data_IF_234657542905
#
_entry.id   IF_234657542905
#
_cell.length_a   1.000
_cell.length_b   1.000
_cell.length_c   1.000
_cell.angle_alpha   90.00
_cell.angle_beta   90.00
_cell.angle_gamma   90.00
#
_symmetry.space_group_name_H-M   'P 1'
#
loop_
_entity.id
_entity.type
_entity.pdbx_description
1 polymer ?
#
# COMPACT_ATOMS: atom_id res chain seq x y z
N UNK A 1 2.75 -26.79 -20.62
CA UNK A 1 2.70 -25.37 -21.26
C UNK A 1 2.56 -25.50 -22.85
N UNK A 2 1.75 -23.81 -23.48
CA UNK A 2 2.43 -23.91 -24.85
C UNK A 2 3.36 -23.58 -24.97
N UNK A 3 4.52 -23.87 -26.43
CA UNK A 3 5.44 -23.94 -25.91
C UNK A 3 6.80 -22.01 -26.14
N UNK A 4 5.34 -21.47 -26.67
CA UNK A 4 5.70 -19.93 -26.72
C UNK A 4 6.06 -19.44 -25.31
N UNK A 5 5.36 -19.73 -24.13
CA UNK A 5 4.67 -19.25 -23.09
C UNK A 5 6.06 -19.41 -22.33
N UNK A 6 6.80 -18.47 -21.27
CA UNK A 6 8.07 -18.44 -20.60
C UNK A 6 8.13 -19.24 -19.63
N UNK A 7 9.10 -20.16 -19.98
CA UNK A 7 8.95 -21.87 -18.86
C UNK A 7 8.58 -20.97 -17.12
N UNK A 8 9.41 -19.99 -16.74
CA UNK A 8 9.61 -19.72 -15.64
C UNK A 8 7.98 -19.52 -14.75
N UNK A 9 6.59 -19.12 -16.02
CA UNK A 9 5.34 -18.31 -15.77
C UNK A 9 4.80 -20.09 -15.04
N UNK A 10 5.51 -21.36 -15.26
CA UNK A 10 4.76 -22.22 -14.54
C UNK A 10 4.93 -22.25 -13.06
N UNK A 11 5.99 -21.37 -12.66
CA UNK A 11 6.10 -21.54 -11.36
C UNK A 11 5.34 -20.42 -10.77
N UNK A 12 4.64 -19.49 -10.73
CA UNK A 12 4.04 -18.00 -10.64
C UNK A 12 2.79 -18.75 -10.12
N UNK A 13 2.47 -18.25 -9.01
CA UNK A 13 1.33 -18.13 -8.39
C UNK A 13 0.43 -16.85 -8.65
N UNK A 14 -0.61 -16.97 -9.36
CA UNK A 14 -1.55 -15.68 -9.92
C UNK A 14 -1.93 -15.04 -8.11
N UNK A 15 -1.46 -13.83 -8.36
CA UNK A 15 -1.74 -13.00 -7.01
C UNK A 15 -3.41 -13.18 -6.82
N UNK A 16 -3.82 -13.83 -6.01
CA UNK A 16 -5.59 -13.70 -5.63
C UNK A 16 -5.59 -13.14 -4.59
N UNK A 17 -6.68 -12.14 -5.21
CA UNK A 17 -7.37 -11.17 -4.41
C UNK A 17 -7.78 -12.02 -3.33
N UNK A 18 -8.07 -11.97 -1.57
CA UNK A 18 -8.74 -12.61 -1.10
C UNK A 18 -10.23 -12.87 -1.44
N UNK A 19 -10.43 -14.73 -1.41
CA UNK A 19 -11.93 -14.50 -2.79
C UNK A 19 -13.18 -14.02 -1.87
N UNK A 20 -13.42 -13.12 -2.34
CA UNK A 20 -14.55 -12.62 -1.11
C UNK A 20 -15.78 -13.02 -1.81
N UNK A 21 -15.52 -14.20 -3.38
CA UNK A 21 -17.04 -14.39 -3.73
C UNK A 21 -16.29 -16.05 -4.54
N UNK A 22 -16.62 -17.07 -4.11
CA UNK A 22 -17.31 -18.40 -4.94
C UNK A 22 -18.10 -18.04 -5.59
N UNK A 23 -17.98 -17.82 -6.84
CA UNK A 23 -18.65 -18.03 -8.35
C UNK A 23 -19.86 -16.80 -7.89
N UNK A 24 -20.06 -15.91 -8.51
CA UNK A 24 -20.99 -14.61 -8.54
C UNK A 24 -22.17 -13.99 -7.99
N UNK A 25 -22.24 -14.87 -6.77
CA UNK A 25 -22.76 -14.44 -6.24
C UNK A 25 -22.60 -13.23 -4.68
N UNK A 26 -23.37 -11.33 -5.22
CA UNK A 26 -23.02 -10.66 -4.18
C UNK A 26 -22.76 -11.50 -2.84
N UNK A 27 -21.84 -11.38 -2.19
CA UNK A 27 -21.61 -11.72 -0.55
C UNK A 27 -22.45 -10.59 0.29
N UNK A 28 -23.74 -10.16 0.21
CA UNK A 28 -24.19 -9.00 0.57
C UNK A 28 -24.46 -9.01 1.75
N UNK A 29 -23.83 -9.79 2.44
CA UNK A 29 -24.31 -9.80 4.26
C UNK A 29 -22.74 -9.71 4.72
N UNK A 30 -21.73 -10.26 4.11
CA UNK A 30 -19.91 -10.23 5.14
C UNK A 30 -19.43 -8.80 5.53
N UNK A 31 -18.79 -8.25 6.32
CA UNK A 31 -18.32 -7.82 6.88
C UNK A 31 -16.56 -7.78 6.05
N UNK A 32 -16.10 -6.98 5.06
CA UNK A 32 -14.88 -7.11 4.85
C UNK A 32 -13.71 -6.26 5.39
N UNK A 33 -13.07 -6.76 6.01
CA UNK A 33 -12.00 -6.38 6.81
C UNK A 33 -10.61 -6.67 6.49
N UNK A 34 -10.47 -6.81 5.23
CA UNK A 34 -9.45 -7.91 4.74
C UNK A 34 -8.23 -6.72 3.60
N UNK A 35 -9.21 -5.86 3.36
CA UNK A 35 -8.15 -5.14 2.31
C UNK A 35 -7.79 -3.76 3.03
N UNK A 36 -8.01 -3.51 3.69
CA UNK A 36 -7.36 -2.02 4.04
C UNK A 36 -8.02 -1.10 3.66
N UNK A 37 -10.02 -1.22 2.69
CA UNK A 37 -10.68 -0.15 1.99
C UNK A 37 -11.03 0.31 3.64
N UNK A 38 -11.91 1.84 3.25
CA UNK A 38 -12.31 2.91 4.36
C UNK A 38 -13.66 1.68 4.41
N UNK A 39 -13.97 2.17 6.05
CA UNK A 39 -15.56 1.80 6.60
C UNK A 39 -16.59 2.15 5.52
N UNK A 40 -16.29 3.50 5.16
CA UNK A 40 -17.31 4.48 4.39
C UNK A 40 -16.80 4.59 3.26
N UNK A 41 -17.91 4.84 2.49
CA UNK A 41 -18.09 5.14 1.29
C UNK A 41 -18.03 6.20 0.56
N UNK A 42 -17.41 7.19 -0.88
CA UNK A 42 -17.41 8.50 -0.64
C UNK A 42 -19.17 8.84 -0.49
N UNK A 43 -19.18 10.52 -0.13
CA UNK A 43 -20.12 11.20 0.17
C UNK A 43 -21.24 11.45 -1.19
N UNK A 44 -22.71 11.20 -0.36
CA UNK A 44 -23.47 10.90 -1.72
C UNK A 44 -23.35 12.30 -2.81
N UNK A 45 -23.01 13.16 -2.25
CA UNK A 45 -22.83 14.71 -2.43
C UNK A 45 -21.67 14.75 -3.49
N UNK A 46 -20.47 13.54 -3.31
CA UNK A 46 -19.53 13.87 -3.99
C UNK A 46 -19.60 12.50 -5.17
N UNK A 47 -20.35 11.75 -5.28
CA UNK A 47 -21.00 10.76 -6.31
C UNK A 47 -21.74 11.65 -7.01
N UNK A 48 -22.84 12.25 -6.96
CA UNK A 48 -23.21 13.52 -7.61
C UNK A 48 -22.29 14.04 -8.39
N UNK A 49 -21.36 14.56 -7.93
CA UNK A 49 -20.81 15.83 -8.17
C UNK A 49 -19.57 15.48 -9.04
N UNK A 50 -19.50 13.78 -9.09
CA UNK A 50 -18.66 12.91 -10.18
C UNK A 50 -19.40 12.31 -11.41
N UNK A 51 -20.45 11.99 -11.33
CA UNK A 51 -21.56 11.74 -12.15
C UNK A 51 -22.11 13.25 -12.88
N UNK A 52 -22.32 14.34 -12.46
CA UNK A 52 -22.13 15.64 -13.36
C UNK A 52 -20.68 15.76 -14.01
N UNK A 53 -19.82 15.65 -13.62
CA UNK A 53 -18.62 15.76 -14.36
C UNK A 53 -18.84 14.88 -15.09
N UNK A 54 -18.53 13.59 -14.83
CA UNK A 54 -18.76 12.95 -16.37
C UNK A 54 -19.79 13.13 -17.74
N UNK A 55 -21.15 13.52 -16.90
CA UNK A 55 -22.40 13.91 -17.60
C UNK A 55 -21.93 14.74 -19.06
N UNK A 56 -20.91 16.15 -18.65
CA UNK A 56 -21.16 17.58 -18.62
C UNK A 56 -19.53 17.53 -18.90
N UNK A 57 -18.78 17.26 -18.84
CA UNK A 57 -17.42 17.75 -18.69
C UNK A 57 -16.47 16.49 -19.66
N UNK A 58 -16.52 14.93 -19.40
CA UNK A 58 -16.01 14.29 -19.78
C UNK A 58 -16.53 13.34 -21.05
N UNK A 59 -16.12 13.86 -22.36
CA UNK A 59 -16.40 13.41 -23.42
C UNK A 59 -15.43 11.90 -24.13
N UNK A 60 -16.60 10.96 -23.58
CA UNK A 60 -15.97 9.27 -23.35
C UNK A 60 -15.15 8.56 -24.68
N UNK A 61 -15.65 9.63 -26.13
CA UNK A 61 -14.68 8.98 -27.28
C UNK A 61 -13.51 9.38 -27.35
N UNK A 62 -13.21 10.26 -26.31
CA UNK A 62 -11.59 10.82 -26.02
C UNK A 62 -11.18 10.44 -25.62
N UNK A 63 -9.66 10.48 -26.23
CA UNK A 63 -8.42 9.89 -24.83
C UNK A 63 -8.62 11.19 -23.56
N UNK A 64 -8.06 10.77 -22.30
CA UNK A 64 -7.96 11.42 -21.20
C UNK A 64 -6.53 12.51 -21.71
N UNK A 65 -6.48 13.41 -20.50
CA UNK A 65 -5.48 14.27 -20.57
C UNK A 65 -3.97 13.04 -20.05
N UNK A 66 -2.99 13.09 -21.10
CA UNK A 66 -2.35 12.54 -20.50
C UNK A 66 -1.02 12.69 -20.08
N UNK A 67 -1.43 14.12 -20.07
CA UNK A 67 -0.15 15.09 -18.88
C UNK A 67 -0.30 14.93 -17.41
N UNK A 68 -1.67 14.76 -17.13
CA UNK A 68 -2.04 15.25 -15.78
C UNK A 68 -1.93 16.01 -15.11
N UNK A 69 -1.81 17.22 -15.59
CA UNK A 69 -1.30 18.42 -14.90
C UNK A 69 -1.96 18.69 -13.92
N UNK A 70 -3.80 19.20 -13.92
CA UNK A 70 -4.06 19.48 -13.08
C UNK A 70 -4.19 18.98 -12.34
N UNK A 71 -4.44 17.37 -11.98
CA UNK A 71 -4.19 16.61 -10.98
C UNK A 71 -2.45 15.98 -10.43
N UNK A 72 -1.81 16.68 -11.18
CA UNK A 72 -0.17 16.98 -10.92
C UNK A 72 -0.15 17.88 -9.53
N UNK A 73 -0.75 19.45 -10.22
CA UNK A 73 -0.64 20.15 -9.95
C UNK A 73 -1.55 20.49 -8.27
N UNK A 74 -2.54 19.41 -8.08
CA UNK A 74 -3.53 19.45 -6.55
C UNK A 74 -3.05 18.37 -5.97
N UNK A 75 -1.96 17.92 -6.39
CA UNK A 75 -1.13 16.43 -5.61
C UNK A 75 -0.21 17.04 -4.91
N UNK A 76 0.47 18.09 -5.90
CA UNK A 76 1.70 18.77 -5.20
C UNK A 76 1.54 20.02 -4.19
N UNK A 77 -0.07 20.66 -4.36
CA UNK A 77 -0.83 21.18 -3.14
C UNK A 77 -0.59 20.70 -1.87
N UNK A 78 -1.44 19.23 -1.96
CA UNK A 78 -1.96 18.20 -0.87
C UNK A 78 -0.24 18.29 -0.42
N UNK A 79 0.59 17.70 -1.18
CA UNK A 79 1.94 16.96 -0.30
C UNK A 79 2.45 18.08 0.28
N UNK A 80 2.43 19.54 -0.19
CA UNK A 80 2.87 20.26 0.60
C UNK A 80 1.97 20.89 1.65
N UNK A 81 1.10 20.84 1.64
CA UNK A 81 0.20 21.32 3.10
C UNK A 81 0.27 20.16 3.98
N UNK A 82 0.35 19.30 3.51
CA UNK A 82 -0.12 17.91 4.28
C UNK A 82 1.16 17.36 5.40
N UNK A 83 2.51 17.89 4.66
CA UNK A 83 3.57 17.53 4.90
C UNK A 83 4.67 19.12 5.79
N UNK A 84 3.13 19.64 5.84
CA UNK A 84 4.36 21.13 6.29
C UNK A 84 5.74 21.55 5.66
N UNK A 85 5.86 21.74 4.33
CA UNK A 85 7.22 21.67 4.07
C UNK A 85 6.97 23.34 3.30
N UNK A 86 8.25 23.85 3.80
CA UNK A 86 8.90 25.52 3.70
C UNK A 86 8.98 25.33 1.79
N UNK A 87 9.39 24.32 1.27
CA UNK A 87 9.99 24.34 0.03
C UNK A 87 8.41 23.41 -0.65
N UNK A 88 7.52 24.53 -1.59
CA UNK A 88 6.69 23.75 -2.07
C UNK A 88 6.93 22.59 -3.03
N UNK A 89 6.25 21.18 -2.97
CA UNK A 89 6.55 20.41 -3.73
C UNK A 89 5.95 20.76 -5.47
N UNK A 90 6.19 20.90 -6.38
CA UNK A 90 6.00 20.93 -7.78
C UNK A 90 5.93 19.58 -8.95
N UNK A 91 4.47 20.17 -9.88
CA UNK A 91 4.20 19.17 -10.40
C UNK A 91 5.26 18.09 -11.12
N UNK A 92 6.26 19.02 -11.55
CA UNK A 92 7.86 18.18 -11.93
C UNK A 92 8.58 17.28 -11.00
N UNK A 93 7.72 17.00 -9.54
CA UNK A 93 8.22 15.79 -9.08
C UNK A 93 7.42 15.00 -8.55
N UNK A 94 6.21 15.15 -9.43
CA UNK A 94 4.78 14.38 -9.42
C UNK A 94 4.67 12.98 -10.48
N UNK A 95 4.67 11.67 -10.28
CA UNK A 95 4.16 11.03 -11.02
C UNK A 95 3.04 10.06 -10.97
N UNK A 96 1.43 10.06 -11.64
CA UNK A 96 0.49 9.58 -11.15
C UNK A 96 0.34 8.45 -12.08
N UNK A 97 -0.57 7.12 -11.49
CA UNK A 97 -0.25 6.07 -11.91
C UNK A 97 -1.35 5.42 -11.51
N UNK A 98 -2.11 4.38 -12.52
CA UNK A 98 -3.23 3.78 -12.40
C UNK A 98 -2.84 2.54 -10.82
N UNK A 99 -3.28 3.00 -9.46
CA UNK A 99 -2.93 2.64 -8.11
C UNK A 99 -0.94 2.45 -8.04
N UNK A 100 -0.83 2.57 -6.68
CA UNK A 100 1.12 2.80 -6.92
C UNK A 100 1.73 1.10 -7.34
N UNK A 101 0.90 0.13 -7.45
CA UNK A 101 1.33 -0.90 -8.37
C UNK A 101 1.91 -0.44 -9.69
N UNK A 102 1.10 0.47 -10.94
CA UNK A 102 1.90 0.60 -11.60
C UNK A 102 3.06 1.52 -11.78
N UNK A 103 2.94 2.13 -10.44
CA UNK A 103 4.00 3.23 -10.38
C UNK A 103 5.76 2.55 -9.93
N UNK A 104 5.13 1.61 -8.90
CA UNK A 104 6.13 0.48 -8.44
C UNK A 104 6.91 -0.88 -9.97
N UNK A 105 5.28 -0.70 -10.46
CA UNK A 105 6.08 -1.52 -11.99
C UNK A 105 7.03 -0.85 -12.76
N UNK A 106 6.50 0.42 -12.75
CA UNK A 106 7.15 1.10 -13.39
C UNK A 106 9.34 1.97 -13.33
N UNK A 107 9.09 2.16 -11.50
CA UNK A 107 9.99 2.07 -10.85
C UNK A 107 11.12 0.91 -11.21
N UNK A 108 10.61 -0.32 -11.62
CA UNK A 108 11.40 -1.95 -11.28
C UNK A 108 11.89 -1.89 -12.61
N UNK A 109 10.88 -1.30 -13.95
CA UNK A 109 11.59 -1.23 -15.48
C UNK A 109 12.66 -0.77 -15.54
N UNK A 110 12.53 0.73 -14.80
CA UNK A 110 13.44 1.83 -14.79
C UNK A 110 14.49 2.27 -14.21
N UNK A 111 14.86 1.11 -13.11
CA UNK A 111 16.16 0.79 -12.19
C UNK A 111 16.81 -0.19 -12.79
N UNK A 112 15.94 -1.56 -13.00
CA UNK A 112 16.29 -2.99 -12.84
C UNK A 112 16.09 -4.14 -14.03
N UNK A 113 15.39 -3.74 -15.00
CA UNK A 113 15.42 -4.35 -16.06
C UNK A 113 16.43 -4.71 -16.60
N UNK A 114 16.63 -5.09 -17.43
CA UNK A 114 17.97 -6.00 -18.50
C UNK A 114 19.27 -6.56 -17.71
N UNK A 115 18.77 -6.96 -16.48
CA UNK A 115 20.05 -7.48 -15.52
C UNK A 115 21.09 -6.72 -14.48
N UNK A 116 20.58 -5.16 -15.07
CA UNK A 116 20.94 -4.23 -14.41
C UNK A 116 20.82 -3.75 -12.52
N UNK A 117 19.90 -4.24 -12.27
CA UNK A 117 20.08 -4.64 -10.80
C UNK A 117 18.96 -6.12 -10.14
N UNK A 118 18.74 -5.94 -8.86
CA UNK A 118 18.12 -6.59 -8.16
C UNK A 118 17.02 -5.80 -6.97
N UNK A 119 16.22 -5.64 -5.96
CA UNK A 119 15.62 -4.97 -5.25
C UNK A 119 15.79 -5.81 -3.69
N UNK A 120 15.74 -4.96 -3.13
CA UNK A 120 15.89 -5.58 -1.08
C UNK A 120 14.69 -5.36 -1.04
N UNK A 121 13.83 -6.20 -0.31
CA UNK A 121 12.91 -5.77 0.83
C UNK A 121 12.67 -6.69 2.10
N UNK A 122 12.03 -6.37 2.98
CA UNK A 122 12.54 -6.68 4.54
C UNK A 122 11.00 -7.31 4.69
N UNK A 123 10.92 -8.56 4.98
CA UNK A 123 9.90 -9.18 5.13
C UNK A 123 9.68 -9.92 6.48
N UNK A 124 8.31 -9.54 6.92
CA UNK A 124 7.28 -9.33 6.37
C UNK A 124 6.67 -8.13 5.89
N UNK A 125 6.67 -7.84 4.30
CA UNK A 125 5.69 -6.63 3.82
C UNK A 125 4.80 -6.57 2.86
N UNK A 126 4.81 -5.70 2.03
CA UNK A 126 3.48 -5.66 0.94
C UNK A 126 3.92 -6.51 -0.51
N UNK A 127 3.70 -7.54 -0.15
CA UNK A 127 3.51 -8.79 -1.02
C UNK A 127 3.72 -8.34 -2.85
N UNK A 128 3.23 -7.10 -3.54
CA UNK A 128 3.43 -6.96 -4.72
C UNK A 128 4.51 -6.55 -5.19
N UNK A 129 5.67 -6.05 -4.76
CA UNK A 129 7.03 -5.23 -4.29
C UNK A 129 7.81 -6.83 -5.11
N UNK A 130 8.01 -8.16 -4.82
CA UNK A 130 8.72 -8.99 -4.87
C UNK A 130 7.52 -9.82 -6.22
N UNK A 131 6.14 -9.76 -6.11
CA UNK A 131 5.63 -10.42 -7.16
C UNK A 131 5.64 -9.81 -8.43
N UNK A 132 5.84 -8.27 -8.84
CA UNK A 132 5.88 -7.38 -9.83
C UNK A 132 7.44 -7.52 -9.76
N UNK A 133 8.74 -7.36 -9.44
CA UNK A 133 10.22 -7.49 -9.66
C UNK A 133 10.34 -9.21 -10.63
N UNK A 134 9.34 -10.29 -9.63
CA UNK A 134 9.65 -11.63 -10.27
C UNK A 134 9.22 -11.63 -11.88
N UNK A 135 8.05 -11.53 -11.66
CA UNK A 135 7.24 -11.04 -12.98
C UNK A 135 8.08 -10.47 -14.24
N UNK A 136 8.82 -9.66 -13.78
CA UNK A 136 9.92 -8.68 -15.01
C UNK A 136 11.39 -9.52 -14.90
N UNK A 137 11.48 -10.79 -14.25
CA UNK A 137 12.82 -11.61 -14.30
C UNK A 137 13.81 -10.56 -13.13
N UNK A 138 13.25 -9.94 -12.48
CA UNK A 138 13.69 -9.30 -11.79
C UNK A 138 14.24 -9.75 -10.22
N UNK A 139 15.61 -9.92 -9.60
CA UNK A 139 15.69 -10.37 -8.38
C UNK A 139 15.07 -10.15 -7.16
N UNK A 140 15.23 -10.90 -6.07
CA UNK A 140 14.74 -10.41 -5.01
C UNK A 140 15.16 -10.61 -4.06
N UNK A 141 16.07 -9.72 -3.58
CA UNK A 141 16.52 -9.82 -1.91
C UNK A 141 16.31 -9.68 -1.14
N UNK A 142 15.99 -11.13 0.27
CA UNK A 142 14.72 -10.54 1.19
C UNK A 142 15.62 -10.92 2.26
N UNK A 143 15.34 -9.77 3.13
CA UNK A 143 15.90 -9.73 4.67
C UNK A 143 14.69 -10.02 5.64
N UNK A 144 15.11 -10.19 7.22
CA UNK A 144 14.34 -10.72 7.96
C UNK A 144 13.58 -9.47 8.25
N UNK A 145 12.88 -9.45 9.53
CA UNK A 145 12.24 -8.18 10.55
C UNK A 145 12.43 -9.20 12.20
N UNK A 146 12.43 -8.10 12.81
CA UNK A 146 12.47 -8.32 14.50
C UNK A 146 11.16 -9.45 14.81
N UNK A 147 10.85 -10.57 15.02
CA UNK A 147 9.75 -10.67 15.74
C UNK A 147 8.85 -10.07 16.57
N UNK A 148 9.58 -9.67 17.46
CA UNK A 148 8.87 -8.62 18.60
C UNK A 148 8.26 -7.40 18.24
N UNK A 149 8.72 -6.92 17.64
CA UNK A 149 8.42 -5.21 16.68
C UNK A 149 8.41 -4.91 15.61
N UNK A 150 8.74 -5.99 14.54
CA UNK A 150 9.02 -5.77 13.39
C UNK A 150 9.99 -5.02 12.60
N UNK A 151 10.88 -4.62 13.20
CA UNK A 151 12.08 -3.80 12.61
C UNK A 151 13.06 -4.27 11.54
N UNK A 152 13.56 -3.92 10.65
CA UNK A 152 14.26 -4.27 9.46
C UNK A 152 15.62 -4.78 10.17
N UNK A 153 15.79 -6.17 10.41
CA UNK A 153 17.50 -6.51 10.63
C UNK A 153 18.71 -5.74 9.51
N UNK A 154 18.60 -4.69 10.14
CA UNK A 154 19.39 -3.74 9.63
C UNK A 154 21.02 -4.25 9.61
N UNK A 155 21.44 -5.60 10.48
CA UNK A 155 22.21 -6.17 9.95
C UNK A 155 22.64 -6.89 8.57
N UNK A 156 21.28 -7.78 8.66
CA UNK A 156 21.23 -8.48 7.49
C UNK A 156 21.12 -7.78 6.02
N UNK A 157 20.82 -6.58 6.14
CA UNK A 157 20.15 -5.55 5.07
C UNK A 157 21.63 -5.26 4.46
N UNK A 158 22.62 -4.66 5.68
CA UNK A 158 23.51 -4.29 5.20
C UNK A 158 25.02 -4.84 4.34
N UNK A 159 24.78 -6.10 4.91
CA UNK A 159 25.59 -7.12 4.37
C UNK A 159 25.08 -8.00 3.17
N UNK A 160 23.83 -7.90 3.04
CA UNK A 160 23.07 -8.16 1.71
C UNK A 160 23.55 -6.97 0.19
N UNK A 161 23.67 -5.99 0.99
CA UNK A 161 23.72 -5.03 0.27
C UNK A 161 25.79 -4.75 -0.05
N UNK A 162 26.38 -5.41 1.10
CA UNK A 162 27.94 -5.42 0.67
C UNK A 162 27.84 -6.36 -0.42
N UNK A 163 27.41 -7.47 0.23
CA UNK A 163 27.76 -9.00 -0.13
C UNK A 163 26.84 -9.06 -1.92
N UNK A 164 26.14 -8.23 -2.56
CA UNK A 164 24.64 -8.08 -3.37
C UNK A 164 26.10 -8.90 -4.64
N UNK A 165 26.00 -10.28 -5.11
CA UNK A 165 26.11 -11.11 -6.36
C UNK A 165 25.42 -10.17 -7.43
N UNK A 166 26.02 -10.23 -8.25
CA UNK A 166 25.28 -9.44 -9.88
C UNK A 166 23.87 -10.09 -9.96
N UNK A 167 22.50 -9.59 -10.22
CA UNK A 167 22.68 -8.02 -10.58
C UNK A 167 23.17 -7.61 -8.86
N UNK A 168 23.66 -6.12 -9.10
CA UNK A 168 23.87 -5.29 -7.58
C UNK A 168 22.12 -4.86 -7.09
N UNK A 169 21.71 -4.94 -6.07
CA UNK A 169 21.05 -4.28 -5.25
C UNK A 169 20.99 -2.50 -6.00
N UNK A 170 19.18 -2.47 -6.49
CA UNK A 170 19.67 -1.10 -7.35
C UNK A 170 18.14 -0.55 -6.12
N UNK A 171 17.42 -0.88 -5.30
CA UNK A 171 16.34 -0.70 -5.28
C UNK A 171 16.04 -1.41 -4.04
N UNK A 172 15.61 -0.65 -2.91
CA UNK A 172 15.26 -0.88 -1.45
C UNK A 172 13.99 -0.33 -1.42
N UNK A 173 12.68 -1.55 -1.12
CA UNK A 173 11.16 -1.05 -1.28
C UNK A 173 11.31 -1.10 0.63
N UNK A 174 10.20 -0.11 1.18
CA UNK A 174 10.33 -0.04 2.70
C UNK A 174 8.29 0.49 2.56
N UNK A 175 8.13 0.10 3.38
CA UNK A 175 6.29 0.29 3.67
C UNK A 175 6.70 1.12 5.02
N UNK A 176 5.83 2.27 5.03
CA UNK A 176 5.58 3.34 6.23
C UNK A 176 4.15 3.93 6.43
N UNK A 177 3.62 3.45 7.29
CA UNK A 177 3.67 2.10 8.02
C UNK A 177 3.73 0.88 7.31
N UNK A 178 4.45 0.09 8.01
CA UNK A 178 4.62 -1.31 7.29
C UNK A 178 3.48 -1.99 7.08
N UNK A 179 3.33 -2.75 6.17
CA UNK A 179 1.70 -3.62 5.82
C UNK A 179 2.75 -4.99 5.52
N UNK A 180 2.19 -6.22 6.33
CA UNK A 180 0.87 -5.98 7.13
C UNK A 180 0.51 -6.26 9.21
N UNK A 181 2.17 -5.60 9.27
CA UNK A 181 2.19 -5.24 10.32
C UNK A 181 2.32 -4.02 11.65
N UNK A 182 1.70 -2.96 10.30
CA UNK A 182 1.12 -1.50 11.00
C UNK A 182 2.68 -0.70 11.93
N UNK A 183 3.92 -1.00 11.65
CA UNK A 183 4.73 -0.76 12.67
C UNK A 183 5.18 0.81 11.52
N UNK A 184 5.35 1.75 12.30
CA UNK A 184 6.37 3.18 11.53
C UNK A 184 7.72 2.50 11.56
N UNK A 185 8.29 3.20 10.62
CA UNK A 185 9.96 3.38 10.50
C UNK A 185 10.09 3.84 11.78
N UNK A 186 11.06 3.31 12.35
CA UNK A 186 11.93 3.94 13.54
C UNK A 186 13.51 4.86 13.47
N UNK A 187 13.92 5.19 13.96
CA UNK A 187 14.82 6.84 13.87
C UNK A 187 16.62 5.85 13.13
N UNK A 188 16.43 4.32 13.94
CA UNK A 188 17.69 3.42 13.41
C UNK A 188 17.45 3.21 12.22
N UNK A 189 16.17 2.93 11.39
CA UNK A 189 15.67 2.30 10.49
C UNK A 189 16.11 3.62 9.43
N UNK A 190 15.21 4.76 9.87
CA UNK A 190 15.39 5.82 8.90
C UNK A 190 17.39 6.56 8.53
N UNK A 191 17.85 6.09 9.63
CA UNK A 191 19.41 6.72 9.75
C UNK A 191 19.85 5.32 8.90
N UNK A 192 19.63 4.58 8.59
CA UNK A 192 20.33 3.54 7.94
C UNK A 192 19.65 3.55 6.12
N UNK A 193 18.49 4.42 6.07
CA UNK A 193 18.11 4.34 4.77
C UNK A 193 18.69 5.39 4.13
N UNK A 194 19.25 7.17 4.70
CA UNK A 194 19.80 7.86 4.52
C UNK A 194 21.43 7.49 4.46
N UNK A 195 21.77 6.35 5.23
CA UNK A 195 23.62 5.79 4.57
C UNK A 195 23.30 5.19 3.63
N UNK A 196 22.23 5.17 2.59
CA UNK A 196 22.38 4.78 1.74
C UNK A 196 23.39 5.02 0.24
N UNK A 197 23.59 4.20 -0.53
CA UNK A 197 24.62 5.45 -1.71
C UNK A 197 23.59 5.67 -2.11
N UNK A 198 23.86 6.88 -3.29
CA UNK A 198 22.90 7.41 -3.46
C UNK A 198 22.55 6.81 -5.36
N UNK A 199 23.84 5.36 -5.67
CA UNK A 199 23.20 4.83 -6.45
C UNK A 199 21.84 3.71 -6.42
N UNK A 200 21.34 3.41 -5.13
CA UNK A 200 20.50 2.79 -4.84
C UNK A 200 19.16 3.26 -4.60
N UNK A 201 18.33 3.38 -5.12
CA UNK A 201 16.94 3.97 -5.27
C UNK A 201 16.36 3.80 -4.06
N UNK A 202 15.70 4.44 -2.58
CA UNK A 202 14.98 4.26 -1.73
C UNK A 202 13.65 5.04 -2.11
N UNK A 203 12.73 3.19 -2.12
CA UNK A 203 11.43 3.85 -2.36
C UNK A 203 10.62 3.91 -0.83
N UNK A 204 10.06 4.40 -0.62
CA UNK A 204 8.97 4.72 0.34
C UNK A 204 7.75 4.90 0.45
N UNK A 205 6.52 3.25 0.49
CA UNK A 205 5.25 3.23 0.58
C UNK A 205 4.42 3.96 1.84
N UNK A 206 3.93 4.99 1.32
CA UNK A 206 3.14 5.82 2.47
C UNK A 206 1.90 5.86 2.05
N UNK A 207 1.70 4.44 1.76
CA UNK A 207 0.00 4.60 1.54
C UNK A 207 -0.89 4.35 2.59
N UNK A 208 -0.41 4.40 4.28
CA UNK A 208 -0.82 4.95 5.27
C UNK A 208 -0.55 6.23 5.80
N UNK A 209 -0.45 7.12 5.24
CA UNK A 209 0.19 8.69 5.65
C UNK A 209 -0.86 8.84 6.50
N UNK A 210 -2.18 9.30 5.81
CA UNK A 210 -3.12 10.01 6.80
C UNK A 210 -3.22 9.23 8.21
N UNK A 211 -3.58 8.15 8.32
CA UNK A 211 -3.37 7.35 9.56
C UNK A 211 -2.52 7.78 10.48
N UNK A 212 -1.31 7.34 10.30
CA UNK A 212 0.02 7.50 11.03
C UNK A 212 0.47 9.30 10.91
N UNK A 213 0.41 10.20 10.28
CA UNK A 213 0.42 11.05 10.28
C UNK A 213 1.78 11.64 10.29
N UNK A 214 2.95 10.94 10.01
CA UNK A 214 4.10 10.95 9.74
C UNK A 214 4.44 10.77 8.37
N UNK A 215 5.12 11.60 7.60
CA UNK A 215 5.97 11.28 6.41
C UNK A 215 7.61 11.78 6.30
N UNK A 216 7.70 10.82 5.61
CA UNK A 216 9.27 11.64 5.45
C UNK A 216 9.46 12.33 4.11
N UNK A 217 9.06 13.06 3.41
CA UNK A 217 8.48 14.26 1.94
C UNK A 217 9.67 14.58 2.38
N UNK A 218 10.01 15.14 3.71
CA UNK A 218 11.38 16.43 4.05
C UNK A 218 12.42 15.46 3.28
N UNK A 219 12.93 14.52 3.36
CA UNK A 219 14.18 14.27 2.73
C UNK A 219 14.01 14.21 1.57
N UNK A 220 13.20 14.21 0.94
CA UNK A 220 13.52 14.51 -0.87
C UNK A 220 14.18 15.62 -1.41
N UNK A 221 13.94 16.65 -0.27
CA UNK A 221 15.23 17.59 -0.85
C UNK A 221 17.01 17.36 -0.80
N UNK A 222 17.09 16.41 0.26
CA UNK A 222 18.44 16.17 1.26
C UNK A 222 18.66 14.82 0.12
N UNK A 223 17.71 14.13 -0.09
CA UNK A 223 18.12 12.52 -0.83
C UNK A 223 17.64 12.81 -2.47
N UNK A 224 18.27 13.01 -3.39
CA UNK A 224 17.37 12.87 -4.86
C UNK A 224 17.41 11.32 -5.24
N UNK A 225 17.85 10.45 -4.64
CA UNK A 225 17.55 8.73 -4.46
C UNK A 225 17.02 8.11 -3.77
N UNK A 226 15.94 9.14 -3.19
CA UNK A 226 14.27 8.77 -2.52
C UNK A 226 12.99 8.95 -3.42
N UNK A 227 12.25 8.10 -3.54
CA UNK A 227 10.70 7.88 -3.78
C UNK A 227 10.01 7.67 -2.88
N UNK A 228 8.68 8.66 -2.83
CA UNK A 228 7.51 8.32 -1.87
C UNK A 228 6.64 7.91 -2.92
N UNK A 229 5.85 6.78 -2.17
CA UNK A 229 4.56 6.34 -2.91
C UNK A 229 3.17 6.72 -2.19
N UNK A 230 2.39 6.86 -2.69
CA UNK A 230 0.97 7.20 -2.03
C UNK A 230 -0.26 6.96 -2.85
N UNK A 231 -1.83 6.73 -2.32
CA UNK A 231 -2.44 6.50 -2.71
C UNK A 231 -3.62 7.07 -2.09
N UNK A 232 -4.64 6.83 -3.71
CA UNK A 232 -6.33 7.13 -3.19
C UNK A 232 -7.33 6.14 -2.79
N UNK A 233 -6.34 5.13 -2.54
CA UNK A 233 -7.18 3.55 -2.31
C UNK A 233 -7.51 3.71 -1.06
N UNK A 234 -6.97 4.23 -0.09
CA UNK A 234 -7.52 3.87 1.49
C UNK A 234 -7.91 5.27 1.94
N UNK A 235 -7.29 6.35 2.93
CA UNK A 235 -7.84 7.34 3.23
C UNK A 235 -8.79 8.09 2.25
N UNK A 236 -8.63 8.20 1.17
CA UNK A 236 -9.49 9.28 0.01
C UNK A 236 -10.44 8.14 -0.30
N UNK A 237 -10.95 6.96 -0.13
CA UNK A 237 -11.84 5.96 -0.50
C UNK A 237 -12.01 5.63 -1.51
N UNK A 238 -11.09 5.82 -2.53
CA UNK A 238 -10.85 5.58 -4.16
C UNK A 238 -10.23 4.43 -4.59
N UNK A 239 -10.58 3.47 -3.74
CA UNK A 239 -9.89 2.05 -3.88
C UNK A 239 -10.14 1.51 -5.35
N UNK A 240 -11.68 2.00 -5.86
CA UNK A 240 -12.36 1.16 -7.20
C UNK A 240 -11.81 2.11 -7.66
N UNK A 241 -11.63 3.28 -7.88
CA UNK A 241 -10.86 4.23 -9.02
C UNK A 241 -9.30 4.45 -9.61
N UNK A 242 -8.69 3.61 -8.76
CA UNK A 242 -7.03 3.29 -8.93
C UNK A 242 -6.41 4.42 -9.03
N UNK A 243 -6.15 5.38 -8.49
CA UNK A 243 -5.09 6.22 -8.57
C UNK A 243 -3.83 6.35 -7.12
N UNK A 244 -2.79 6.15 -7.69
CA UNK A 244 -1.48 6.65 -7.20
C UNK A 244 -0.88 7.32 -7.72
N UNK A 245 0.37 8.32 -6.33
CA UNK A 245 1.03 9.17 -6.80
C UNK A 245 2.51 9.15 -6.47
N UNK A 246 3.98 8.88 -7.17
CA UNK A 246 4.99 8.95 -6.93
C UNK A 246 5.56 10.30 -6.52
N UNK A 247 5.91 10.71 -5.65
CA UNK A 247 6.72 11.97 -5.62
C UNK A 247 8.20 11.88 -5.86
N UNK A 248 9.23 11.95 -6.52
CA UNK A 248 10.98 12.00 -6.27
C UNK A 248 11.59 13.36 -7.33
N UNK A 249 12.94 13.04 -7.11
CA UNK A 249 13.44 13.88 -7.72
C UNK A 249 12.83 14.34 -9.19
N UNK A 250 12.83 15.39 -9.53
CA UNK A 250 12.57 15.93 -11.53
C UNK A 250 13.00 14.97 -12.32
N UNK A 251 14.43 14.37 -12.66
CA UNK A 251 14.76 13.69 -13.42
C UNK A 251 14.66 12.11 -13.40
N UNK A 252 14.09 11.38 -12.30
CA UNK A 252 13.51 10.26 -11.53
C UNK A 252 12.15 10.31 -12.12
N UNK A 253 11.39 11.42 -11.69
CA UNK A 253 9.91 11.28 -12.67
C UNK A 253 9.42 11.27 -14.19
N UNK A 254 10.66 11.92 -14.65
CA UNK A 254 11.09 12.43 -16.01
C UNK A 254 11.29 10.87 -16.92
N UNK A 255 12.10 10.01 -16.54
CA UNK A 255 12.22 8.66 -16.30
C UNK A 255 10.85 7.92 -16.38
N UNK A 256 10.04 7.80 -15.10
CA UNK A 256 8.72 7.54 -15.11
C UNK A 256 7.80 7.57 -16.00
N UNK A 257 7.43 9.07 -16.80
CA UNK A 257 7.14 9.52 -17.66
C UNK A 257 6.88 8.72 -18.95
N UNK A 258 8.45 8.25 -19.24
CA UNK A 258 8.49 7.54 -20.66
C UNK A 258 8.37 6.37 -20.37
N UNK A 259 8.27 5.73 -19.15
CA UNK A 259 7.83 4.01 -19.07
C UNK A 259 6.13 3.83 -19.03
N UNK A 260 5.39 4.20 -18.49
CA UNK A 260 4.20 4.52 -18.33
C UNK A 260 3.29 4.49 -19.43
N UNK A 261 2.62 3.66 -19.68
CA UNK A 261 1.71 3.49 -20.61
C UNK A 261 1.35 5.06 -21.39
N UNK A 262 1.07 5.40 -22.39
CA UNK A 262 0.13 6.64 -22.62
C UNK A 262 -0.93 6.57 -22.28
N UNK A 263 -1.58 7.68 -21.77
CA UNK A 263 -2.84 7.50 -21.38
C UNK A 263 -3.38 6.19 -20.01
N UNK A 264 -2.46 6.16 -19.40
CA UNK A 264 -2.43 4.90 -18.04
C UNK A 264 -3.48 5.38 -17.20
N UNK A 265 -4.07 6.74 -17.13
CA UNK A 265 -5.23 7.09 -16.04
C UNK A 265 -6.49 7.35 -16.75
N UNK A 266 -7.62 6.68 -17.01
CA UNK A 266 -8.79 7.23 -17.35
C UNK A 266 -9.84 8.46 -16.76
N UNK A 267 -10.28 8.98 -17.32
CA UNK A 267 -10.63 10.51 -17.48
C UNK A 267 -11.25 10.44 -16.00
N UNK A 268 -12.03 9.45 -15.86
CA UNK A 268 -13.17 9.35 -14.92
C UNK A 268 -12.30 9.27 -13.70
N UNK A 269 -11.04 8.54 -13.43
CA UNK A 269 -10.48 8.35 -12.28
C UNK A 269 -10.40 9.87 -12.02
N UNK A 270 -8.71 10.32 -12.83
CA UNK A 270 -8.68 11.81 -13.04
C UNK A 270 -9.67 12.61 -12.17
N UNK A 271 -10.65 13.12 -12.30
CA UNK A 271 -11.85 13.38 -12.37
C UNK A 271 -12.26 13.29 -10.54
N UNK A 272 -12.48 12.01 -10.23
CA UNK A 272 -12.87 11.11 -8.87
C UNK A 272 -11.46 11.81 -7.86
N UNK A 273 -10.25 11.63 -8.17
CA UNK A 273 -9.16 12.06 -7.78
C UNK A 273 -8.99 13.68 -7.53
N UNK A 274 -9.24 14.99 -8.38
CA UNK A 274 -9.41 15.70 -8.08
C UNK A 274 -10.60 16.26 -7.13
N UNK A 275 -11.55 15.65 -7.42
CA UNK A 275 -12.59 16.01 -6.59
C UNK A 275 -12.22 15.57 -5.43
N UNK A 276 -11.43 14.35 -4.84
CA UNK A 276 -11.56 13.83 -3.83
C UNK A 276 -10.46 15.28 -2.87
N UNK A 277 -9.58 15.71 -4.19
CA UNK A 277 -8.54 16.67 -3.18
C UNK A 277 -9.24 17.67 -2.97
N UNK A 278 -9.87 18.26 -4.20
CA UNK A 278 -10.84 19.78 -3.69
C UNK A 278 -11.75 19.50 -2.19
N UNK A 279 -12.11 17.99 -2.03
CA UNK A 279 -12.98 17.78 -0.82
C UNK A 279 -12.13 17.78 0.19
N UNK A 280 -10.76 17.42 0.26
CA UNK A 280 -10.23 16.47 0.96
C UNK A 280 -10.26 16.77 2.54
N UNK A 281 -11.14 17.90 2.79
CA UNK A 281 -10.99 18.51 4.43
C UNK A 281 -12.54 17.36 4.76
N UNK A 282 -13.39 17.27 3.46
CA UNK A 282 -14.82 16.18 4.55
C UNK A 282 -14.26 14.89 4.65
N UNK A 283 -13.21 14.48 3.49
CA UNK A 283 -13.21 13.16 3.59
C UNK A 283 -12.07 12.43 4.28
N UNK A 284 -11.17 13.66 4.63
CA UNK A 284 -10.01 13.03 5.85
C UNK A 284 -10.69 13.29 7.07
N UNK A 285 -11.73 14.29 7.22
CA UNK A 285 -12.49 14.30 9.05
C UNK A 285 -13.16 12.80 9.17
N UNK A 286 -12.91 12.03 8.80
CA UNK A 286 -12.92 10.72 9.56
C UNK A 286 -12.23 9.95 10.13
N UNK A 287 -10.92 10.72 9.63
CA UNK A 287 -9.44 9.98 9.99
C UNK A 287 -9.44 9.68 11.36
N UNK A 288 -9.34 10.20 12.91
CA UNK A 288 -9.96 10.35 13.78
C UNK A 288 -10.50 9.26 14.36
N UNK A 289 -11.97 9.23 13.80
CA UNK A 289 -12.68 8.39 14.17
C UNK A 289 -12.46 6.51 14.02
N UNK A 290 -11.36 6.61 12.79
CA UNK A 290 -10.72 5.16 12.36
C UNK A 290 -9.58 4.96 13.51
N UNK A 291 -8.85 6.19 13.74
CA UNK A 291 -7.81 5.81 14.83
C UNK A 291 -8.61 5.43 16.06
N UNK A 292 -9.37 6.30 16.17
CA UNK A 292 -9.75 5.64 17.81
C UNK A 292 -10.49 4.19 18.12
N UNK A 293 -11.32 3.72 16.87
CA UNK A 293 -11.66 2.74 16.38
C UNK A 293 -10.37 1.81 16.63
N UNK A 294 -9.42 2.13 15.48
CA UNK A 294 -8.47 0.68 15.69
C UNK A 294 -7.84 0.93 17.13
N UNK A 295 -7.60 1.98 18.44
CA UNK A 295 -7.01 1.90 19.45
C UNK A 295 -7.82 0.97 20.15
N UNK A 296 -9.52 1.07 19.94
CA UNK A 296 -10.31 0.36 21.24
C UNK A 296 -10.00 -0.68 20.58
N UNK A 297 -9.96 -1.31 19.12
CA UNK A 297 -9.37 -2.83 18.92
C UNK A 297 -8.33 -3.53 19.37
N UNK A 298 -7.20 -2.74 19.58
CA UNK A 298 -5.88 -3.12 19.61
C UNK A 298 -6.00 -2.97 21.59
N UNK A 299 -7.21 -2.59 22.12
CA UNK A 299 -7.00 -2.99 23.57
C UNK A 299 -7.64 -3.79 23.80
N UNK A 300 -8.87 -3.98 23.24
CA UNK A 300 -9.52 -5.73 23.33
C UNK A 300 -8.56 -6.63 23.28
N UNK A 301 -8.07 -6.87 22.28
CA UNK A 301 -7.40 -7.68 21.30
C UNK A 301 -6.19 -7.99 22.41
N UNK A 302 -5.70 -7.19 23.00
CA UNK A 302 -4.07 -7.64 23.86
C UNK A 302 -4.95 -7.49 24.74
N UNK A 303 -5.91 -7.78 25.63
CA UNK A 303 -6.48 -8.62 26.53
C UNK A 303 -6.25 -9.96 26.49
N UNK A 304 -6.67 -10.19 25.23
CA UNK A 304 -6.15 -11.94 24.96
C UNK A 304 -5.66 -12.63 24.98
N UNK A 305 -5.22 -13.59 25.92
CA UNK A 305 -4.01 -14.52 26.77
C UNK A 305 -3.69 -14.90 25.31
N UNK A 306 -4.37 -16.00 24.54
CA UNK A 306 -4.13 -16.40 23.21
C UNK A 306 -3.10 -15.81 22.10
N UNK A 307 -3.24 -14.39 22.40
CA UNK A 307 -2.84 -13.49 20.82
C UNK A 307 -2.03 -12.87 21.66
N UNK A 308 -1.23 -12.88 20.27
CA UNK A 308 -0.12 -11.61 20.59
C UNK A 308 -0.55 -10.74 19.01
N UNK A 309 -0.86 -9.45 20.18
CA UNK A 309 -0.95 -8.19 19.12
C UNK A 309 0.41 -7.27 19.19
N UNK A 310 0.34 -6.40 17.73
CA UNK A 310 1.05 -5.40 17.41
C UNK A 310 0.83 -3.75 17.78
N UNK A 311 1.53 -2.91 18.51
CA UNK A 311 1.28 -2.19 17.86
C UNK A 311 0.68 -1.21 16.16
N UNK A 312 -0.29 -0.16 15.96
CA UNK A 312 -0.37 -0.13 14.31
C UNK A 312 -0.40 0.92 14.20
N UNK A 313 0.46 1.93 13.46
CA UNK A 313 -0.11 3.02 12.93
C UNK A 313 -0.81 3.24 11.73
N UNK A 314 -1.64 2.31 10.98
CA UNK A 314 -2.38 1.97 10.15
C UNK A 314 -3.87 2.05 10.02
N UNK A 315 -4.36 1.74 9.21
CA UNK A 315 -5.97 1.09 9.58
C UNK A 315 -6.52 0.13 9.29
N UNK A 316 -5.32 -0.85 9.98
CA UNK A 316 -5.75 -2.08 10.30
C UNK A 316 -4.71 -2.85 11.26
N UNK A 317 -5.02 -4.06 12.06
CA UNK A 317 -4.43 -4.60 12.94
C UNK A 317 -3.58 -5.69 12.98
N UNK A 318 -2.73 -6.06 13.31
CA UNK A 318 -1.95 -7.39 12.73
C UNK A 318 -2.04 -8.30 14.18
N UNK A 319 -2.23 -9.69 14.36
CA UNK A 319 -2.52 -10.16 15.52
C UNK A 319 -1.82 -11.80 14.87
N UNK A 320 -1.38 -12.35 16.14
CA UNK A 320 -0.92 -13.79 15.95
C UNK A 320 -0.99 -14.51 16.92
N UNK A 321 -1.77 -15.75 16.75
CA UNK A 321 -2.18 -16.44 18.32
C UNK A 321 -0.61 -17.14 18.50
N UNK A 322 -0.44 -17.06 19.95
CA UNK A 322 0.72 -17.89 20.21
C UNK A 322 0.65 -19.21 20.15
N UNK A 323 0.09 -19.89 20.25
CA UNK A 323 -0.35 -21.38 19.56
C UNK A 323 -0.20 -21.76 18.03
N UNK A 324 0.61 -21.51 17.18
CA UNK A 324 0.46 -21.90 15.97
C UNK A 324 0.66 -23.29 15.65
N UNK A 325 -0.29 -24.33 15.38
CA UNK A 325 -0.03 -25.64 14.75
C UNK A 325 -0.35 -25.15 13.08
N UNK A 326 0.23 -26.55 12.46
CA UNK A 326 0.37 -26.11 10.96
C UNK A 326 -1.74 -26.18 10.74
N UNK A 327 -1.60 -25.03 9.64
CA UNK A 327 -2.94 -24.46 8.89
C UNK A 327 -3.89 -23.47 10.32
N UNK A 328 -3.47 -23.55 11.49
CA UNK A 328 -4.16 -22.81 12.34
C UNK A 328 -4.34 -21.25 11.69
N UNK A 329 -3.64 -20.65 10.71
CA UNK A 329 -3.88 -19.42 10.60
C UNK A 329 -4.88 -19.55 9.28
N UNK A 330 -4.90 -20.38 8.79
CA UNK A 330 -6.21 -20.48 7.31
C UNK A 330 -7.65 -21.09 8.02
N UNK A 331 -7.38 -22.10 9.01
CA UNK A 331 -8.44 -22.22 9.93
C UNK A 331 -9.27 -21.21 10.54
N UNK A 332 -8.67 -20.65 11.12
CA UNK A 332 -9.18 -19.28 11.59
C UNK A 332 -9.75 -18.22 10.55
N UNK A 333 -9.04 -17.84 9.26
CA UNK A 333 -9.73 -17.24 8.16
C UNK A 333 -11.22 -17.61 7.67
N UNK A 334 -10.81 -19.18 8.04
CA UNK A 334 -12.00 -19.71 7.15
C UNK A 334 -12.96 -19.89 7.97
N UNK A 335 -13.09 -19.69 9.22
CA UNK A 335 -14.18 -19.90 10.56
C UNK A 335 -14.24 -18.40 10.32
N UNK A 336 -14.20 -17.22 10.19
CA UNK A 336 -14.36 -16.55 10.43
C UNK A 336 -15.61 -15.80 9.08
N UNK A 337 -14.66 -16.07 7.77
CA UNK A 337 -15.34 -16.29 6.66
C UNK A 337 -17.18 -16.93 6.99
N UNK A 338 -17.46 -18.23 7.07
CA UNK A 338 -17.92 -18.55 7.72
C UNK A 338 -19.38 -17.77 8.51
N UNK A 339 -18.94 -17.23 9.56
CA UNK A 339 -19.11 -16.40 10.22
C UNK A 339 -19.70 -14.79 9.75
N UNK A 340 -19.49 -14.72 8.70
CA UNK A 340 -19.97 -13.48 7.86
C UNK A 340 -18.58 -12.11 8.18
N UNK A 341 -16.98 -12.56 8.45
CA UNK A 341 -15.85 -11.58 8.58
C UNK A 341 -14.90 -11.82 7.78
N UNK A 342 -14.74 -11.51 6.71
CA UNK A 342 -13.21 -11.43 5.92
C UNK A 342 -12.27 -11.01 6.27
N UNK A 343 -11.29 -11.63 6.93
CA UNK A 343 -9.86 -11.11 7.16
C UNK A 343 -8.78 -11.75 6.73
N UNK A 344 -7.46 -11.42 6.70
CA UNK A 344 -6.62 -11.43 5.40
C UNK A 344 -5.37 -12.39 6.69
N UNK A 345 -4.81 -13.32 5.99
CA UNK A 345 -3.92 -14.15 6.29
C UNK A 345 -2.49 -14.02 5.44
N UNK A 346 -1.92 -13.59 6.41
CA UNK A 346 -0.86 -12.97 5.02
C UNK A 346 0.66 -12.62 6.51
N UNK A 347 2.03 -12.62 5.77
CA UNK A 347 3.14 -12.32 6.51
C UNK A 347 3.37 -13.54 7.98
N UNK A 348 2.80 -14.46 8.14
CA UNK A 348 2.27 -15.14 8.77
C UNK A 348 1.70 -15.18 10.40
N UNK A 349 0.35 -14.22 10.19
CA UNK A 349 -0.13 -13.84 10.92
C UNK A 349 -1.72 -13.40 10.57
N UNK A 350 -2.36 -12.70 11.01
CA UNK A 350 -3.87 -12.52 10.61
C UNK A 350 -4.09 -10.89 10.74
N UNK A 351 -4.14 -10.24 9.52
CA UNK A 351 -4.73 -8.88 9.02
C UNK A 351 -6.26 -8.77 9.34
N UNK A 352 -6.41 -7.38 10.31
CA UNK A 352 -7.95 -6.80 10.12
C UNK A 352 -7.74 -5.58 9.78
N UNK A 353 -8.27 -5.25 9.07
CA UNK A 353 -9.13 -3.50 8.48
C UNK A 353 -9.84 -2.97 10.01
N UNK A 354 -9.46 -1.83 10.05
CA UNK A 354 -10.36 -1.09 11.18
C UNK A 354 -11.74 -1.39 10.16
N UNK A 355 -13.05 -1.53 10.16
CA UNK A 355 -14.23 -1.26 9.85
C UNK A 355 -15.01 -0.13 10.66
N UNK A 356 -16.11 0.06 10.32
CA UNK A 356 -17.04 0.80 10.83
C UNK A 356 -17.22 0.09 12.80
N UNK A 357 -18.03 0.84 13.69
CA UNK A 357 -18.22 0.71 14.82
C UNK A 357 -18.91 -1.00 15.26
N UNK A 358 -19.77 -1.11 14.01
CA UNK A 358 -20.68 -2.23 14.13
C UNK A 358 -19.78 -3.14 13.50
N UNK A 359 -18.73 -3.09 12.28
CA UNK A 359 -17.89 -3.53 11.61
C UNK A 359 -16.81 -4.56 13.02
N UNK A 360 -16.46 -3.69 13.10
CA UNK A 360 -15.04 -4.29 14.55
C UNK A 360 -15.72 -4.49 15.64
N UNK A 361 -17.10 -4.53 16.06
CA UNK A 361 -17.88 -5.21 17.17
C UNK A 361 -18.26 -6.86 17.15
N UNK A 362 -18.70 -6.62 16.07
CA UNK A 362 -18.79 -7.92 15.12
C UNK A 362 -17.71 -8.89 15.14
N UNK A 363 -16.50 -8.19 14.54
CA UNK A 363 -15.12 -8.91 14.18
C UNK A 363 -14.91 -9.48 15.36
N UNK A 364 -14.76 -8.57 16.53
CA UNK A 364 -14.27 -9.30 17.91
C UNK A 364 -14.89 -10.33 18.16
N UNK A 365 -16.48 -10.38 18.03
CA UNK A 365 -17.30 -11.20 18.74
C UNK A 365 -17.08 -12.23 18.11
N UNK A 366 -17.33 -12.52 16.59
CA UNK A 366 -16.67 -13.84 16.22
C UNK A 366 -15.48 -14.56 16.14
N UNK A 367 -14.48 -13.80 16.34
CA UNK A 367 -12.84 -13.65 16.55
C UNK A 367 -12.86 -14.70 17.77
N UNK A 368 -13.67 -13.95 18.94
CA UNK A 368 -13.18 -14.79 20.45
C UNK A 368 -14.03 -16.15 20.61
N UNK A 369 -15.52 -16.41 19.13
CA UNK A 369 -15.96 -17.69 19.50
C UNK A 369 -14.72 -18.87 18.59
N UNK A 370 -14.34 -18.07 17.79
CA UNK A 370 -12.98 -19.17 16.55
C UNK A 370 -11.74 -19.19 17.86
N UNK A 371 -11.23 -18.25 18.64
CA UNK A 371 -10.28 -18.54 19.16
C UNK A 371 -10.23 -19.29 20.90
N UNK A 372 -11.68 -19.77 21.08
CA UNK A 372 -11.79 -20.51 22.22
C UNK A 372 -12.21 -22.31 22.15
N UNK A 373 -12.05 -22.70 20.44
CA UNK A 373 -11.62 -23.59 20.14
C UNK A 373 -10.34 -23.57 19.52
#
# INVERSE_FOLDING_TARGET
>A
MLGFIRSDLAQFTAYTPNPGGDSGKPILSCDRVDANESPDDLPVELKEKLAWTYQQEIEANRYPDGSHQALKDAIAQYVTESADLEIPVTSSQISVGNGSDELIRSLLITTCLRGEGSILVANPTFSMYAILAQTLGIPVVTVGRCSDNFEINLGEAQRAIAQSEHPPIRVVFVVHPNSPTGNSLTPAELKWLRSLPDHILVVIDEAYFEFSQTSVVKELAQHPNWAILRTFSKAFRLAAHRVGYCIAHPELIAALEKMRLPYNLPSFSQAAALIALTHRDQLLATIPRIITERDKLLATLSEHPGLQVWSSAANFIYIRPRQLEQNTLSQIVQQMKAQGTVIRNTGGGLRITVGSQQENQRTLKRLQKVLIH
#
